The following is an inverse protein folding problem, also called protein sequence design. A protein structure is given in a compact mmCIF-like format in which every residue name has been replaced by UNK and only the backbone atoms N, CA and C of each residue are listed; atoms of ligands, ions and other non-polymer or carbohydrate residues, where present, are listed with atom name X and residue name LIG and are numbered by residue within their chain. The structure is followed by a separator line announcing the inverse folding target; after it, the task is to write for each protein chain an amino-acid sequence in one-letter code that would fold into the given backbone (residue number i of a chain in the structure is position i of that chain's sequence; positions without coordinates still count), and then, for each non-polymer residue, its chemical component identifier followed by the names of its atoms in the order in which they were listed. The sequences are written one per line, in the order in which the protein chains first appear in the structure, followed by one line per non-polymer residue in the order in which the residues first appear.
data_IF_204615868998
#
_entry.id   IF_204615868998
#
_cell.length_a   1.000
_cell.length_b   1.000
_cell.length_c   1.000
_cell.angle_alpha   90.00
_cell.angle_beta   90.00
_cell.angle_gamma   90.00
#
_symmetry.space_group_name_H-M   'P 1'
#
loop_
_entity.id
_entity.type
_entity.pdbx_description
1 polymer ?
#
# COMPACT_ATOMS: atom_id res chain seq x y z
N UNK A 1 5.66 -45.31 -10.06
CA UNK A 1 4.47 -44.06 -10.31
C UNK A 1 4.43 -43.72 -8.95
N UNK A 2 4.86 -42.73 -8.12
CA UNK A 2 4.86 -41.73 -7.14
C UNK A 2 3.66 -41.01 -7.57
N UNK A 3 2.88 -41.01 -7.05
CA UNK A 3 1.47 -39.79 -6.58
C UNK A 3 1.82 -39.04 -5.64
N UNK A 4 2.44 -38.13 -6.44
CA UNK A 4 2.46 -36.85 -5.78
C UNK A 4 1.33 -36.54 -5.16
N UNK A 5 0.86 -36.98 -3.75
CA UNK A 5 -0.57 -36.65 -2.90
C UNK A 5 -0.28 -34.90 -3.05
N UNK A 6 -0.49 -34.15 -3.99
CA UNK A 6 -0.80 -32.81 -4.15
C UNK A 6 -1.92 -32.13 -2.50
N UNK A 7 -0.87 -32.00 -1.40
CA UNK A 7 -1.05 -31.72 -0.28
C UNK A 7 -1.59 -29.98 -0.21
N UNK A 8 -3.20 -30.25 0.23
CA UNK A 8 -3.57 -28.54 -0.45
C UNK A 8 -3.09 -27.77 0.22
N UNK A 9 -1.55 -27.12 0.33
CA UNK A 9 -1.03 -26.14 1.32
C UNK A 9 -1.51 -24.80 1.23
N UNK A 10 -2.18 -24.33 2.34
CA UNK A 10 -3.15 -23.43 2.15
C UNK A 10 -1.93 -22.25 1.96
N UNK A 11 -3.05 -21.19 1.37
CA UNK A 11 -1.92 -20.02 0.74
C UNK A 11 -2.48 -18.53 1.23
N UNK A 12 -1.99 -17.52 2.05
CA UNK A 12 -2.34 -16.67 2.72
C UNK A 12 -1.55 -15.42 1.90
N UNK A 13 -2.72 -14.60 1.78
CA UNK A 13 -2.48 -13.14 1.23
C UNK A 13 -2.68 -12.29 2.44
N UNK A 14 -1.08 -11.23 1.77
CA UNK A 14 -1.02 -10.17 2.86
C UNK A 14 -0.63 -8.57 1.97
N UNK A 15 -1.57 -7.65 1.56
CA UNK A 15 -1.36 -6.60 1.54
C UNK A 15 -0.60 -5.54 2.70
N UNK A 16 0.45 -4.91 1.24
CA UNK A 16 1.19 -4.49 2.28
C UNK A 16 2.44 -3.63 1.72
N UNK A 17 3.09 -2.90 2.34
CA UNK A 17 4.19 -1.73 1.58
C UNK A 17 5.34 -1.71 1.95
N UNK A 18 5.75 -2.61 3.18
CA UNK A 18 7.29 -2.74 3.91
C UNK A 18 8.04 -1.57 3.79
N UNK A 19 7.68 -0.61 4.24
CA UNK A 19 8.34 0.97 3.74
C UNK A 19 9.27 1.24 4.98
N UNK A 20 9.95 0.96 5.76
CA UNK A 20 10.72 -0.38 5.76
C UNK A 20 10.16 -1.83 6.30
N UNK A 21 10.24 -2.51 5.98
CA UNK A 21 10.38 -3.79 6.26
C UNK A 21 10.89 -3.97 8.08
N UNK A 22 10.03 -4.31 8.72
CA UNK A 22 10.62 -4.68 10.35
C UNK A 22 9.88 -5.39 11.29
N UNK A 23 10.16 -5.56 12.45
CA UNK A 23 9.86 -7.63 12.87
C UNK A 23 8.33 -7.07 13.01
N UNK A 24 7.34 -5.71 13.39
CA UNK A 24 6.04 -6.40 12.88
C UNK A 24 5.18 -7.10 12.02
N UNK A 25 6.49 -6.91 10.87
CA UNK A 25 5.71 -7.17 9.38
C UNK A 25 6.23 -8.78 9.77
N UNK A 26 7.30 -9.37 9.97
CA UNK A 26 7.80 -10.69 10.18
C UNK A 26 6.75 -11.70 11.07
N UNK A 27 6.44 -10.62 12.01
CA UNK A 27 6.24 -11.22 13.01
C UNK A 27 4.03 -11.59 12.68
N UNK A 28 3.76 -11.09 11.98
CA UNK A 28 2.42 -11.49 11.04
C UNK A 28 2.85 -12.72 10.28
N UNK A 29 3.70 -12.56 9.07
CA UNK A 29 3.85 -14.03 8.74
C UNK A 29 4.05 -14.88 9.57
N UNK A 30 5.05 -14.50 10.82
CA UNK A 30 5.15 -16.12 11.53
C UNK A 30 3.72 -16.25 12.46
N UNK A 31 3.11 -15.47 12.57
CA UNK A 31 1.67 -15.54 13.23
C UNK A 31 0.67 -16.76 12.15
N UNK A 32 0.69 -16.33 10.86
CA UNK A 32 0.43 -17.06 10.18
C UNK A 32 0.88 -18.30 10.20
N UNK A 33 1.54 -18.62 9.78
CA UNK A 33 2.35 -20.02 10.21
C UNK A 33 2.40 -20.81 11.24
N UNK A 34 1.95 -20.21 12.27
CA UNK A 34 1.83 -20.64 13.73
C UNK A 34 0.33 -21.30 13.30
N UNK A 35 -0.48 -19.94 12.89
CA UNK A 35 -1.91 -20.58 12.99
C UNK A 35 -2.33 -21.57 11.54
N UNK A 36 -1.77 -21.25 10.87
CA UNK A 36 -2.27 -22.45 9.67
C UNK A 36 -1.21 -23.88 9.29
N UNK A 37 0.12 -23.78 9.79
CA UNK A 37 0.81 -24.97 9.81
C UNK A 37 2.14 -24.04 8.74
N UNK A 38 3.51 -24.69 9.57
CA UNK A 38 5.02 -23.93 9.03
C UNK A 38 4.86 -24.09 7.35
N UNK A 39 3.87 -24.81 6.73
CA UNK A 39 4.46 -24.93 5.04
C UNK A 39 2.99 -24.01 4.30
N UNK A 40 2.46 -23.34 5.38
CA UNK A 40 1.79 -22.34 4.64
C UNK A 40 2.17 -21.26 4.38
N UNK A 41 1.81 -20.95 2.51
CA UNK A 41 2.70 -20.00 1.86
C UNK A 41 1.87 -18.87 1.57
N UNK A 42 2.79 -18.05 1.63
CA UNK A 42 2.59 -16.58 1.84
C UNK A 42 2.73 -16.02 1.03
N UNK A 43 1.79 -14.78 -0.16
CA UNK A 43 1.93 -13.88 -1.01
C UNK A 43 1.56 -12.59 -0.58
N UNK A 44 2.58 -11.77 -0.94
CA UNK A 44 2.43 -10.96 -0.81
C UNK A 44 1.73 -9.27 -1.43
N UNK A 45 0.73 -8.73 -1.56
CA UNK A 45 0.65 -7.56 -2.73
C UNK A 45 1.15 -6.57 -2.05
N UNK A 46 2.39 -6.22 -2.74
CA UNK A 46 3.24 -5.07 -2.17
C UNK A 46 3.18 -3.73 -2.93
N UNK A 47 3.07 -2.56 -2.30
CA UNK A 47 3.04 -0.80 -3.29
C UNK A 47 4.50 -0.81 -3.30
N UNK A 48 4.37 -0.29 -4.84
CA UNK A 48 5.76 0.08 -5.57
C UNK A 48 6.30 1.25 -5.09
N UNK A 49 7.04 2.01 -5.87
CA UNK A 49 8.16 2.98 -5.33
C UNK A 49 7.13 3.95 -4.54
N UNK A 50 5.94 3.88 -4.30
CA UNK A 50 4.96 5.15 -3.69
C UNK A 50 4.00 4.73 -2.65
N UNK A 51 4.04 4.79 -2.15
CA UNK A 51 2.59 4.52 -0.76
C UNK A 51 1.78 5.23 -0.27
N UNK A 52 0.77 4.41 0.07
CA UNK A 52 -0.64 4.95 0.68
C UNK A 52 -0.80 6.12 1.16
N UNK A 53 0.48 6.58 1.82
CA UNK A 53 0.08 8.01 2.54
C UNK A 53 0.69 9.29 1.88
N UNK A 54 1.34 8.90 1.02
CA UNK A 54 1.26 9.91 -0.34
C UNK A 54 2.64 9.98 -0.24
N UNK A 55 3.42 9.20 -0.26
CA UNK A 55 4.51 9.47 0.00
C UNK A 55 5.84 8.69 -0.73
N UNK A 56 7.13 8.73 -1.14
CA UNK A 56 7.98 7.92 -1.47
C UNK A 56 8.25 6.75 -0.69
N UNK A 57 8.64 5.40 -1.44
CA UNK A 57 9.30 4.10 -0.69
C UNK A 57 10.63 4.76 -0.40
N UNK A 58 11.10 4.43 1.11
CA UNK A 58 12.27 4.56 1.54
C UNK A 58 13.40 3.60 0.94
N UNK A 59 13.06 2.47 0.18
CA UNK A 59 14.01 2.04 -0.44
C UNK A 59 13.27 1.57 -2.04
N UNK A 60 13.91 1.38 -3.18
CA UNK A 60 12.67 0.64 -4.16
C UNK A 60 12.34 -0.26 -3.94
N UNK A 61 10.91 -0.49 -4.49
CA UNK A 61 10.40 -1.73 -4.61
C UNK A 61 11.01 -3.58 -4.92
N UNK A 62 12.52 -3.11 -5.46
CA UNK A 62 12.83 -4.64 -5.82
C UNK A 62 13.75 -5.24 -4.53
N UNK A 63 14.52 -4.03 -4.26
CA UNK A 63 15.01 -4.48 -3.01
C UNK A 63 14.06 -4.86 -1.44
N UNK A 64 12.39 -4.02 -1.65
CA UNK A 64 11.82 -4.39 -0.78
C UNK A 64 11.50 -5.72 -0.40
N UNK A 65 11.18 -5.63 -1.95
CA UNK A 65 10.54 -7.54 -2.18
C UNK A 65 11.49 -8.92 -2.20
N UNK A 66 12.45 -8.36 -2.24
CA UNK A 66 14.15 -9.17 -1.87
C UNK A 66 14.00 -9.67 -0.61
N UNK A 67 14.11 -8.28 0.24
CA UNK A 67 14.02 -8.45 1.88
C UNK A 67 12.86 -9.51 2.38
N UNK A 68 11.10 -9.11 1.61
CA UNK A 68 10.49 -9.37 2.19
C UNK A 68 10.30 -11.33 2.02
N UNK A 69 10.91 -11.84 0.71
CA UNK A 69 11.09 -13.17 0.36
C UNK A 69 12.57 -13.74 1.31
N UNK A 70 13.18 -13.57 1.94
CA UNK A 70 14.21 -13.51 2.59
C UNK A 70 13.84 -13.29 4.33
N UNK A 71 12.60 -12.38 4.57
CA UNK A 71 12.00 -12.82 6.11
C UNK A 71 10.48 -13.40 6.06
N UNK A 72 10.31 -13.95 4.89
CA UNK A 72 9.08 -14.95 5.23
C UNK A 72 7.84 -14.68 4.10
N UNK A 73 8.28 -14.24 3.26
CA UNK A 73 7.63 -13.97 2.46
C UNK A 73 7.61 -15.26 1.07
N UNK A 74 7.01 -15.80 0.29
CA UNK A 74 7.05 -16.70 -0.67
C UNK A 74 7.24 -16.35 -2.25
N UNK A 75 5.67 -15.36 -2.35
CA UNK A 75 5.71 -14.51 -3.44
C UNK A 75 5.05 -13.20 -3.42
N UNK A 76 6.19 -11.86 -3.69
CA UNK A 76 5.83 -10.62 -4.17
C UNK A 76 5.18 -10.42 -5.02
N UNK A 77 3.82 -9.99 -5.33
CA UNK A 77 3.27 -8.99 -6.10
C UNK A 77 2.96 -7.61 -6.16
N UNK A 78 3.46 -6.62 -7.19
CA UNK A 78 3.19 -5.69 -7.15
C UNK A 78 1.70 -4.89 -6.96
N UNK A 79 0.93 -4.38 -6.14
CA UNK A 79 0.10 -3.46 -5.85
C UNK A 79 0.35 -2.37 -6.60
N UNK A 80 -0.53 -2.31 -7.80
CA UNK A 80 -0.19 -1.46 -9.32
C UNK A 80 -0.04 0.11 -8.43
N UNK A 81 0.39 1.26 -8.99
CA UNK A 81 0.75 2.34 -9.05
C UNK A 81 -0.35 3.28 -8.15
N UNK A 82 -1.58 3.37 -9.23
CA UNK A 82 -2.91 3.83 -9.13
C UNK A 82 -3.47 3.57 -7.48
N UNK A 83 -3.40 2.36 -7.22
CA UNK A 83 -4.08 1.69 -6.23
C UNK A 83 -3.17 1.60 -4.80
N UNK A 84 -1.84 1.77 -5.19
CA UNK A 84 -0.64 2.19 -4.05
C UNK A 84 -1.07 3.42 -3.71
N UNK A 85 -0.95 4.35 -4.44
CA UNK A 85 -1.45 6.11 -3.59
C UNK A 85 -2.35 6.29 -3.83
N UNK A 86 -3.46 5.42 -3.76
CA UNK A 86 -5.10 5.67 -3.16
C UNK A 86 -5.50 5.96 -2.03
N UNK A 87 -6.94 5.90 -1.84
CA UNK A 87 -7.09 6.22 -0.44
C UNK A 87 -7.29 5.01 0.30
N UNK A 88 -7.85 4.73 1.52
CA UNK A 88 -8.00 3.38 2.00
C UNK A 88 -8.94 2.35 1.39
N UNK A 89 -9.63 2.25 0.76
CA UNK A 89 -11.22 1.81 0.03
C UNK A 89 -9.89 1.36 -1.72
N UNK A 90 -9.43 2.34 -2.07
CA UNK A 90 -8.82 2.15 -3.18
C UNK A 90 -7.69 1.02 -2.83
N UNK A 91 -6.91 1.54 -2.24
CA UNK A 91 -6.14 0.63 -1.46
C UNK A 91 -6.74 -0.93 -1.60
N UNK A 92 -7.28 -1.12 -0.12
CA UNK A 92 -7.79 -2.30 -0.10
C UNK A 92 -8.27 -2.77 -1.77
N UNK A 93 -9.19 -2.31 -2.12
CA UNK A 93 -9.65 -2.90 -3.46
C UNK A 93 -8.84 -3.08 -4.17
N UNK A 94 -7.08 -2.34 -4.83
CA UNK A 94 -6.69 -2.63 -5.90
C UNK A 94 -5.33 -3.98 -4.69
N UNK A 95 -5.46 -3.89 -3.42
CA UNK A 95 -4.88 -4.89 -3.18
C UNK A 95 -5.54 -6.46 -2.81
N UNK A 96 -6.82 -6.36 -3.12
CA UNK A 96 -7.68 -7.85 -3.01
C UNK A 96 -7.64 -7.69 -4.41
N UNK A 97 -8.09 -7.42 -5.40
CA UNK A 97 -8.19 -7.70 -6.82
C UNK A 97 -6.42 -8.81 -7.34
N UNK A 98 -5.53 -7.85 -6.53
CA UNK A 98 -3.95 -8.57 -6.94
C UNK A 98 -4.80 -9.81 -5.90
N UNK A 99 -4.68 -10.10 -5.09
CA UNK A 99 -4.91 -11.07 -4.19
C UNK A 99 -5.54 -12.42 -4.37
N UNK A 100 -6.64 -12.17 -5.11
CA UNK A 100 -7.85 -13.16 -5.23
C UNK A 100 -7.80 -12.87 -7.10
N UNK A 101 -6.85 -12.14 -7.73
CA UNK A 101 -6.43 -11.97 -8.97
C UNK A 101 -5.53 -13.69 -9.67
N UNK A 102 -4.95 -14.33 -8.20
CA UNK A 102 -3.84 -15.16 -8.12
C UNK A 102 -4.70 -16.67 -7.93
N UNK A 103 -5.99 -16.04 -7.79
CA UNK A 103 -7.19 -18.08 -8.03
C UNK A 103 -6.75 -18.47 -6.96
N UNK A 104 -5.52 -17.95 -5.95
CA UNK A 104 -4.99 -19.36 -4.82
C UNK A 104 -5.13 -18.76 -3.23
N UNK A 105 -6.03 -17.61 -2.99
CA UNK A 105 -6.72 -16.69 -1.83
C UNK A 105 -7.27 -18.05 -0.70
N UNK A 106 -6.69 -18.30 0.13
CA UNK A 106 -7.60 -19.24 1.17
C UNK A 106 -7.55 -18.41 2.52
N UNK A 107 -6.45 -17.51 2.80
CA UNK A 107 -6.80 -16.40 3.95
C UNK A 107 -6.29 -15.11 3.86
N UNK A 108 -6.91 -14.18 4.44
CA UNK A 108 -6.62 -12.67 3.88
C UNK A 108 -5.91 -12.26 5.39
N UNK A 109 -4.62 -12.40 5.30
CA UNK A 109 -3.94 -11.60 7.16
C UNK A 109 -3.68 -10.29 6.63
N UNK A 110 -3.89 -9.90 7.66
CA UNK A 110 -3.20 -8.45 8.40
C UNK A 110 -3.52 -8.56 9.86
N UNK A 111 -2.64 -7.35 10.24
CA UNK A 111 -2.28 -6.58 11.59
C UNK A 111 -3.71 -5.11 11.51
N UNK A 112 -4.22 -5.55 12.88
CA UNK A 112 -5.59 -4.42 13.62
C UNK A 112 -5.25 -4.02 15.00
N UNK A 113 -5.48 -3.35 15.03
CA UNK A 113 -5.77 -2.53 16.65
C UNK A 113 -6.31 -3.46 17.60
N UNK A 114 -8.37 -3.72 16.99
CA UNK A 114 -8.52 -4.74 17.80
C UNK A 114 -8.12 -5.73 17.78
N UNK A 115 -7.73 -6.45 16.62
CA UNK A 115 -7.72 -8.01 16.73
C UNK A 115 -8.60 -9.06 16.54
N UNK A 116 -9.98 -8.42 16.18
CA UNK A 116 -10.93 -9.17 15.90
C UNK A 116 -11.35 -9.07 14.89
N UNK A 117 -11.27 -10.22 13.77
CA UNK A 117 -11.81 -10.43 12.37
C UNK A 117 -13.13 -10.57 12.18
N UNK A 118 -13.78 -10.89 13.05
CA UNK A 118 -15.57 -10.41 13.04
C UNK A 118 -15.83 -9.58 13.19
N UNK A 119 -15.77 -8.75 14.41
CA UNK A 119 -16.27 -6.94 14.27
C UNK A 119 -15.60 -5.88 13.13
N UNK A 120 -14.02 -6.63 12.70
CA UNK A 120 -14.01 -6.22 11.72
C UNK A 120 -14.67 -6.08 10.56
N UNK A 121 -15.09 -7.36 10.29
CA UNK A 121 -16.30 -7.81 8.83
C UNK A 121 -18.03 -7.26 9.31
N UNK A 122 -18.48 -7.57 10.80
CA UNK A 122 -19.37 -6.31 10.84
C UNK A 122 -19.57 -4.84 10.22
N UNK A 123 -18.32 -4.24 10.89
CA UNK A 123 -18.01 -3.25 10.30
C UNK A 123 -18.49 -2.82 8.96
N UNK A 124 -17.71 -3.69 7.92
CA UNK A 124 -17.28 -3.74 6.62
C UNK A 124 -18.67 -3.85 6.20
N UNK A 125 -19.62 -4.90 6.71
CA UNK A 125 -21.21 -5.06 6.58
C UNK A 125 -22.25 -3.91 6.44
N UNK A 126 -21.64 -3.42 7.72
CA UNK A 126 -22.35 -1.86 7.82
C UNK A 126 -22.49 -0.96 6.79
N UNK A 127 -20.88 -0.80 6.56
CA UNK A 127 -20.61 0.23 5.31
C UNK A 127 -21.21 -0.24 4.07
N UNK A 128 -21.49 -1.34 4.00
CA UNK A 128 -21.84 -2.03 2.48
C UNK A 128 -23.75 -1.47 2.42
N UNK A 129 -24.00 -1.93 3.84
CA UNK A 129 -25.26 -1.51 3.93
C UNK A 129 -26.42 -0.92 2.88
N UNK A 130 -27.71 -0.79 2.37
CA UNK A 130 -28.15 0.33 1.72
C UNK A 130 -29.01 0.86 2.82
N UNK A 131 -28.61 0.88 4.13
CA UNK A 131 -29.54 1.82 4.76
C UNK A 131 -28.12 2.77 4.79
N UNK A 132 -26.92 3.01 4.69
CA UNK A 132 -26.14 3.84 5.34
C UNK A 132 -25.85 4.84 4.22
N UNK A 133 -26.57 4.79 2.99
CA UNK A 133 -26.80 6.20 1.90
C UNK A 133 -27.49 7.39 2.88
N UNK A 134 -28.70 7.24 3.08
CA UNK A 134 -29.65 7.96 3.65
C UNK A 134 -29.35 8.03 5.41
N UNK A 135 -29.15 7.95 5.95
CA UNK A 135 -28.51 7.98 7.06
C UNK A 135 -27.26 8.99 7.08
N UNK A 136 -26.14 8.79 6.12
CA UNK A 136 -25.18 9.78 6.05
C UNK A 136 -25.61 10.79 5.11
N UNK A 137 -26.61 10.90 4.42
CA UNK A 137 -27.12 12.45 3.89
C UNK A 137 -27.88 13.25 4.87
N UNK A 138 -28.32 12.60 5.80
CA UNK A 138 -28.96 13.25 7.07
C UNK A 138 -28.12 13.90 7.93
N UNK A 139 -26.88 12.83 8.35
CA UNK A 139 -25.84 13.41 9.08
C UNK A 139 -25.42 14.86 8.37
N UNK A 140 -24.89 14.30 7.01
CA UNK A 140 -23.93 15.73 6.32
C UNK A 140 -24.91 17.09 6.34
N UNK A 141 -26.28 17.16 6.07
CA UNK A 141 -27.20 17.95 6.33
C UNK A 141 -27.30 18.72 7.69
N UNK A 142 -26.87 17.74 8.92
CA UNK A 142 -26.89 18.24 9.81
C UNK A 142 -25.23 19.39 10.38
N UNK A 143 -24.64 19.87 9.43
CA UNK A 143 -23.34 20.36 9.16
C UNK A 143 -22.39 19.13 9.69
N UNK A 144 -22.25 17.75 10.05
CA UNK A 144 -20.88 17.51 10.02
C UNK A 144 -19.67 17.30 8.84
N UNK A 145 -18.39 17.46 9.19
CA UNK A 145 -17.87 17.12 8.30
C UNK A 145 -17.96 15.52 7.51
N UNK A 146 -17.56 15.16 6.56
CA UNK A 146 -17.69 13.40 6.10
C UNK A 146 -17.50 12.57 6.69
N UNK A 147 -15.75 12.74 7.58
CA UNK A 147 -15.76 11.64 8.38
C UNK A 147 -16.74 11.68 10.29
N UNK A 148 -17.23 12.68 10.36
CA UNK A 148 -18.06 13.03 11.44
C UNK A 148 -19.46 12.31 10.93
N UNK A 149 -19.92 12.52 9.72
CA UNK A 149 -21.17 12.10 9.23
C UNK A 149 -21.70 10.52 9.03
N UNK A 150 -20.24 10.26 8.67
CA UNK A 150 -19.72 8.71 7.96
C UNK A 150 -19.67 7.76 9.34
N UNK A 151 -19.05 8.22 10.38
CA UNK A 151 -18.81 7.74 11.83
C UNK A 151 -20.40 7.67 12.16
N UNK A 152 -21.39 8.81 12.32
CA UNK A 152 -22.47 8.78 13.01
C UNK A 152 -23.56 7.90 12.03
N UNK A 153 -23.55 8.13 10.85
CA UNK A 153 -24.31 6.93 10.32
C UNK A 153 -24.37 5.57 10.41
N UNK A 154 -22.56 5.22 10.12
CA UNK A 154 -22.10 3.77 10.70
C UNK A 154 -22.65 3.20 12.18
N UNK A 155 -22.40 4.00 13.43
CA UNK A 155 -22.59 4.24 15.00
C UNK A 155 -24.64 4.27 14.85
N UNK A 156 -25.18 4.40 13.83
CA UNK A 156 -26.78 3.89 13.56
C UNK A 156 -26.66 2.64 13.67
N UNK A 157 -26.25 1.86 12.64
CA UNK A 157 -26.56 0.88 12.27
C UNK A 157 -25.49 -0.69 13.30
N UNK A 158 -24.58 0.04 13.86
CA UNK A 158 -23.76 -0.86 14.54
C UNK A 158 -23.87 -0.82 16.07
N UNK A 159 -23.21 -1.50 17.01
CA UNK A 159 -23.14 -0.92 18.22
C UNK A 159 -21.80 0.12 18.54
N UNK A 160 -21.98 0.60 19.45
CA UNK A 160 -20.90 2.20 20.39
C UNK A 160 -19.28 1.38 19.93
N UNK A 161 -19.34 0.33 20.64
CA UNK A 161 -18.41 -0.60 20.45
C UNK A 161 -17.28 -0.85 18.62
N UNK A 162 -18.17 -1.51 17.88
CA UNK A 162 -17.99 -1.58 16.31
C UNK A 162 -17.54 -0.71 16.08
N UNK A 163 -18.75 0.60 15.87
CA UNK A 163 -18.28 1.87 15.04
C UNK A 163 -17.25 2.71 15.94
N UNK A 164 -16.86 2.42 16.70
CA UNK A 164 -15.32 3.22 17.37
C UNK A 164 -13.95 2.32 16.74
N UNK A 165 -14.34 1.51 16.12
CA UNK A 165 -13.09 0.61 15.33
C UNK A 165 -12.52 1.62 14.12
N UNK A 166 -13.64 2.33 13.37
CA UNK A 166 -13.28 3.51 12.34
C UNK A 166 -12.61 4.58 12.78
N UNK A 167 -12.15 4.71 14.28
CA UNK A 167 -11.13 5.87 14.56
C UNK A 167 -9.67 5.41 13.97
N UNK A 168 -9.41 4.24 14.44
CA UNK A 168 -8.01 3.49 14.33
C UNK A 168 -7.51 3.22 13.10
N UNK A 169 -6.27 3.15 12.59
CA UNK A 169 -5.90 3.56 11.18
C UNK A 169 -5.85 2.47 10.54
N UNK A 170 -5.65 1.15 11.36
CA UNK A 170 -5.46 -0.50 10.87
C UNK A 170 -6.50 -1.24 11.00
N UNK A 171 -7.44 -0.81 11.92
CA UNK A 171 -8.68 -0.94 11.71
C UNK A 171 -9.83 -0.57 10.85
N UNK A 172 -9.60 0.49 10.67
CA UNK A 172 -9.87 1.22 9.06
C UNK A 172 -9.36 0.84 7.65
N UNK A 173 -8.51 0.37 8.03
CA UNK A 173 -7.65 -0.29 6.61
C UNK A 173 -8.31 -1.98 6.77
N UNK A 174 -8.37 -2.07 7.61
CA UNK A 174 -8.78 -3.92 8.22
C UNK A 174 -10.27 -4.04 7.38
N UNK A 175 -11.17 -2.67 7.70
CA UNK A 175 -12.71 -2.94 7.44
C UNK A 175 -12.85 -2.39 6.00
N UNK A 176 -11.80 -1.93 5.51
CA UNK A 176 -11.59 -1.91 4.03
C UNK A 176 -11.46 -2.80 2.89
N UNK A 177 -10.79 -3.86 3.78
CA UNK A 177 -9.79 -4.84 3.25
C UNK A 177 -11.34 -5.68 2.65
N UNK A 178 -12.08 -5.81 4.29
CA UNK A 178 -13.43 -6.45 4.20
C UNK A 178 -14.30 -6.48 3.51
N UNK A 179 -14.24 -4.98 3.57
CA UNK A 179 -15.48 -4.11 2.04
C UNK A 179 -14.92 -4.59 0.85
N UNK A 180 -13.81 -5.14 0.63
CA UNK A 180 -13.13 -4.66 -1.32
C UNK A 180 -13.09 -6.69 -1.04
N UNK A 181 -13.57 -7.31 -0.25
CA UNK A 181 -14.10 -9.13 -0.37
C UNK A 181 -15.31 -9.08 -0.59
N UNK A 182 -16.08 -8.32 0.57
CA UNK A 182 -17.51 -8.39 0.12
C UNK A 182 -17.85 -7.91 -1.28
N UNK A 183 -17.38 -7.16 -1.82
CA UNK A 183 -17.59 -6.47 -3.13
C UNK A 183 -17.02 -7.44 -4.60
N UNK A 184 -15.75 -8.02 -4.15
CA UNK A 184 -15.19 -9.28 -5.00
C UNK A 184 -15.98 -10.39 -5.04
N UNK A 185 -16.85 -10.37 -4.25
CA UNK A 185 -18.03 -12.42 -3.92
C UNK A 185 -16.12 -13.09 -3.41
N UNK A 186 -15.22 -13.19 -3.18
CA UNK A 186 -14.29 -14.19 -2.50
C UNK A 186 -14.69 -13.93 -1.18
N UNK A 187 -14.41 -15.27 -0.26
CA UNK A 187 -14.57 -15.44 0.45
C UNK A 187 -13.49 -16.38 1.33
N UNK A 188 -12.01 -15.79 1.57
CA UNK A 188 -11.32 -16.60 1.97
C UNK A 188 -11.17 -16.15 3.67
N UNK A 189 -10.51 -17.20 4.52
CA UNK A 189 -10.57 -16.73 5.83
C UNK A 189 -10.44 -15.47 6.47
N UNK A 190 -10.36 -14.44 7.16
CA UNK A 190 -10.27 -13.68 7.78
C UNK A 190 -9.64 -13.70 8.96
N UNK A 191 -7.60 -13.63 8.93
CA UNK A 191 -6.74 -13.91 9.86
C UNK A 191 -6.43 -12.30 9.97
N UNK A 192 -6.55 -11.69 11.82
CA UNK A 192 -5.96 -10.52 12.36
C UNK A 192 -5.31 -10.81 13.54
N UNK A 193 -3.49 -9.98 13.54
CA UNK A 193 -3.19 -10.07 14.92
C UNK A 193 -3.37 -8.90 15.51
N UNK A 194 -3.51 -8.54 16.52
CA UNK A 194 -3.60 -7.49 17.58
C UNK A 194 -2.14 -7.01 17.39
N UNK A 195 -2.25 -5.25 17.03
CA UNK A 195 -1.11 -4.70 17.14
C UNK A 195 -0.95 -3.83 18.12
N UNK A 196 -1.40 -4.23 19.60
CA UNK A 196 -1.46 -3.65 20.79
C UNK A 196 -0.36 -4.17 22.13
N UNK A 197 -0.70 -5.87 21.15
CA UNK A 197 0.09 -7.06 22.67
C UNK A 197 1.90 -7.58 21.81
N UNK A 198 1.57 -7.81 20.65
CA UNK A 198 2.50 -9.12 20.50
C UNK A 198 4.14 -8.56 20.15
N UNK A 199 3.92 -7.36 19.76
CA UNK A 199 5.33 -6.58 19.15
C UNK A 199 6.22 -6.23 20.47
N UNK A 200 5.30 -6.00 21.58
CA UNK A 200 5.76 -5.38 23.04
C UNK A 200 7.06 -6.76 23.82
N UNK A 201 6.39 -7.82 23.67
CA UNK A 201 6.88 -9.02 24.32
C UNK A 201 8.36 -10.06 23.49
N UNK A 202 8.68 -9.16 22.37
CA UNK A 202 9.75 -9.37 21.35
C UNK A 202 10.83 -8.85 21.79
N UNK A 203 10.76 -7.35 22.14
CA UNK A 203 12.02 -7.02 22.66
C UNK A 203 11.59 -5.47 23.67
N UNK A 204 11.73 -6.28 25.28
CA UNK A 204 11.71 -5.97 26.20
C UNK A 204 12.79 -4.18 26.31
N UNK A 205 12.30 -3.37 25.82
CA UNK A 205 12.97 -1.71 26.13
C UNK A 205 12.86 -0.58 25.46
N UNK A 206 11.88 -0.42 24.72
CA UNK A 206 11.77 0.83 23.90
C UNK A 206 10.15 1.09 24.19
N UNK A 207 9.66 1.95 24.76
CA UNK A 207 8.02 2.37 24.60
C UNK A 207 7.80 3.28 23.29
N UNK A 208 8.66 2.73 22.06
CA UNK A 208 8.56 4.04 21.01
C UNK A 208 8.18 3.04 19.59
N UNK A 209 7.75 1.47 19.83
CA UNK A 209 7.01 1.32 18.93
C UNK A 209 7.80 0.96 17.43
N UNK A 210 8.17 -0.11 17.24
CA UNK A 210 8.52 -0.47 15.83
C UNK A 210 7.46 0.43 14.77
N UNK A 211 7.82 0.96 14.36
CA UNK A 211 6.25 1.33 13.71
C UNK A 211 7.64 1.98 11.97
N UNK A 212 7.08 1.88 10.74
CA UNK A 212 8.01 2.11 9.58
C UNK A 212 8.31 3.90 9.70
N UNK A 213 7.42 4.12 10.12
CA UNK A 213 7.21 6.06 10.23
C UNK A 213 8.24 6.22 11.36
N UNK A 214 8.36 5.66 12.56
CA UNK A 214 9.60 5.97 13.31
C UNK A 214 10.98 5.84 12.76
N UNK A 215 11.24 4.39 12.11
CA UNK A 215 12.21 4.42 11.21
C UNK A 215 12.77 5.43 10.15
N UNK A 216 11.75 5.72 9.40
CA UNK A 216 11.73 6.96 8.60
C UNK A 216 12.33 8.20 9.24
N UNK A 217 11.62 8.42 10.56
CA UNK A 217 12.12 9.75 11.03
C UNK A 217 13.47 9.58 11.68
N UNK A 218 13.64 8.30 12.31
CA UNK A 218 15.38 8.20 12.79
C UNK A 218 16.40 8.43 11.26
N UNK A 219 16.14 8.01 10.20
CA UNK A 219 17.10 8.09 9.26
C UNK A 219 17.05 9.80 8.56
N UNK A 220 15.45 9.98 8.15
CA UNK A 220 16.09 11.84 8.59
C UNK A 220 16.54 12.40 9.54
N UNK A 221 16.34 12.18 10.80
CA UNK A 221 16.84 12.86 11.75
C UNK A 221 18.60 12.47 11.94
N UNK A 222 19.23 11.10 10.75
CA UNK A 222 20.52 11.40 10.84
C UNK A 222 20.78 9.98 11.84
N UNK A 223 19.85 9.32 12.38
CA UNK A 223 20.32 8.21 13.48
C UNK A 223 19.83 6.62 12.85
N UNK A 224 21.32 6.55 11.97
CA UNK A 224 21.00 5.09 11.35
C UNK A 224 21.03 4.28 11.66
N UNK A 225 21.69 4.01 12.81
CA UNK A 225 22.35 3.10 13.78
C UNK A 225 21.06 2.63 14.31
N UNK A 226 19.95 3.27 15.16
CA UNK A 226 19.21 3.17 15.81
C UNK A 226 17.81 2.75 14.62
N UNK A 227 17.79 3.45 12.96
CA UNK A 227 16.93 3.08 12.33
C UNK A 227 17.17 1.51 11.72
N UNK A 228 18.57 1.36 11.76
CA UNK A 228 18.65 0.25 10.91
C UNK A 228 18.45 -1.83 12.12
N UNK A 229 18.95 -0.94 13.26
CA UNK A 229 18.36 -2.27 14.50
C UNK A 229 17.08 -2.40 15.01
N UNK A 230 15.56 -1.63 14.01
CA UNK A 230 14.35 -1.73 14.13
C UNK A 230 13.80 -2.61 12.73
N UNK A 231 14.51 -2.76 11.80
CA UNK A 231 14.71 -3.71 10.43
C UNK A 231 14.98 -4.96 10.57
N UNK A 232 14.48 -5.65 9.81
CA UNK A 232 14.62 -7.04 9.85
C UNK A 232 16.10 -7.24 9.27
N UNK A 233 16.75 -8.42 9.60
CA UNK A 233 18.41 -8.63 8.99
C UNK A 233 18.62 -8.39 7.45
N UNK A 234 17.42 -9.28 6.76
CA UNK A 234 17.31 -8.84 5.43
C UNK A 234 17.11 -7.65 4.87
N UNK A 235 16.34 -6.65 5.87
CA UNK A 235 16.08 -5.54 5.01
C UNK A 235 16.83 -4.46 5.70
N UNK A 236 18.04 -4.52 6.78
CA UNK A 236 19.01 -4.41 6.71
C UNK A 236 20.17 -4.11 5.87
N UNK A 237 20.27 -5.78 5.31
CA UNK A 237 21.38 -5.73 4.10
C UNK A 237 20.58 -5.38 2.59
N UNK A 238 19.47 -5.24 2.55
CA UNK A 238 19.04 -4.51 1.57
C UNK A 238 18.99 -2.93 1.60
N UNK A 239 18.59 -2.14 2.59
CA UNK A 239 18.86 -1.16 2.75
C UNK A 239 20.75 -0.46 2.25
N UNK A 240 21.31 -0.97 3.12
CA UNK A 240 23.53 -1.01 3.02
C UNK A 240 23.15 -0.72 1.87
N UNK A 241 22.99 -2.14 0.93
CA UNK A 241 23.32 -2.73 -0.82
C UNK A 241 22.94 -1.17 -1.46
N UNK A 242 21.45 -0.92 -1.63
CA UNK A 242 20.88 0.21 -2.25
C UNK A 242 21.45 2.09 -1.47
N UNK A 243 22.05 1.97 0.11
CA UNK A 243 22.98 3.11 0.49
C UNK A 243 24.11 3.00 -0.72
N UNK A 244 24.65 2.33 -0.26
CA UNK A 244 25.86 1.95 -1.03
C UNK A 244 26.22 2.19 -2.65
N UNK A 245 25.42 2.12 -3.45
CA UNK A 245 24.74 2.27 -4.69
C UNK A 245 23.67 3.86 -5.01
N UNK A 246 24.01 4.71 -4.30
CA UNK A 246 23.67 5.69 -4.22
C UNK A 246 22.38 6.02 -4.30
N UNK A 247 21.06 5.05 -3.84
CA UNK A 247 20.17 4.39 -4.39
C UNK A 247 18.88 4.99 -2.77
N UNK A 248 19.51 4.67 -1.55
CA UNK A 248 19.19 4.59 -0.65
C UNK A 248 19.74 5.89 0.03
N UNK A 249 19.06 6.45 1.18
CA UNK A 249 17.42 6.75 1.36
C UNK A 249 16.72 7.62 0.51
N UNK A 250 15.58 7.00 0.15
CA UNK A 250 14.30 8.01 -0.80
C UNK A 250 13.84 8.96 0.31
N UNK A 251 13.94 10.24 0.19
CA UNK A 251 12.56 10.63 0.58
C UNK A 251 12.20 11.76 -0.40
N UNK A 252 10.72 12.31 -0.14
CA UNK A 252 10.34 13.41 -1.60
C UNK A 252 10.87 14.60 -1.05
N UNK A 253 11.28 15.28 -0.38
CA UNK A 253 12.37 16.57 0.10
C UNK A 253 13.44 16.52 -1.21
N UNK A 254 14.48 15.28 -0.98
CA UNK A 254 15.12 15.30 -3.03
C UNK A 254 14.95 15.55 -4.14
N UNK A 255 13.31 15.13 -3.68
CA UNK A 255 12.86 15.96 -5.61
C UNK A 255 11.53 17.28 -5.11
N UNK A 256 11.82 17.87 -4.08
CA UNK A 256 11.32 18.91 -4.28
C UNK A 256 11.07 20.05 -5.26
N UNK A 257 11.85 20.49 -5.89
CA UNK A 257 12.32 21.46 -6.81
C UNK A 257 11.59 20.66 -8.31
N UNK A 258 11.11 19.34 -7.90
CA UNK A 258 10.55 18.28 -9.54
C UNK A 258 9.09 18.75 -8.87
N UNK A 259 8.77 18.42 -7.72
CA UNK A 259 7.88 18.28 -7.56
C UNK A 259 6.81 19.87 -7.22
N UNK A 260 7.73 20.87 -6.73
CA UNK A 260 7.26 22.14 -6.94
C UNK A 260 7.55 22.90 -8.34
N UNK A 261 8.04 22.43 -9.43
CA UNK A 261 8.25 22.54 -10.79
C UNK A 261 6.75 22.58 -11.50
N UNK A 262 6.18 20.85 -11.38
CA UNK A 262 5.71 20.62 -11.70
C UNK A 262 3.81 21.13 -11.18
N UNK A 263 3.24 21.12 -9.82
CA UNK A 263 2.84 22.32 -8.89
C UNK A 263 2.33 23.26 -9.53
N UNK A 264 3.63 24.42 -9.69
CA UNK A 264 3.47 25.30 -10.49
C UNK A 264 3.02 25.80 -12.08
N UNK A 265 3.62 24.74 -12.64
CA UNK A 265 3.06 24.69 -14.55
C UNK A 265 1.42 24.48 -14.35
N UNK A 266 0.93 23.89 -13.47
CA UNK A 266 -0.60 23.43 -13.35
C UNK A 266 -1.35 24.60 -13.07
N UNK A 267 -2.77 24.58 -14.01
CA UNK A 267 -3.80 25.47 -13.55
C UNK A 267 -4.62 25.05 -12.59
N UNK A 268 -5.73 25.97 -12.10
CA UNK A 268 -6.81 25.63 -11.33
C UNK A 268 -7.36 24.24 -11.36
N UNK A 269 -7.91 24.16 -12.80
CA UNK A 269 -8.74 23.05 -13.44
C UNK A 269 -7.66 21.33 -13.03
N UNK A 270 -6.49 21.83 -13.13
CA UNK A 270 -5.53 20.64 -13.04
C UNK A 270 -5.77 20.12 -11.87
N UNK A 271 -5.27 21.18 -11.01
CA UNK A 271 -6.05 20.82 -9.54
C UNK A 271 -6.85 19.94 -9.18
N UNK A 272 -8.34 20.86 -9.31
CA UNK A 272 -9.56 20.06 -9.26
C UNK A 272 -10.12 18.65 -10.06
N UNK A 273 -9.34 19.01 -10.90
CA UNK A 273 -9.02 17.00 -11.77
C UNK A 273 -8.10 16.15 -10.84
N UNK A 274 -7.30 16.36 -9.53
CA UNK A 274 -6.52 15.33 -8.96
C UNK A 274 -7.68 15.09 -7.99
N UNK A 275 -8.60 15.70 -7.86
CA UNK A 275 -9.99 15.00 -6.34
C UNK A 275 -10.95 15.03 -6.87
N UNK A 276 -12.27 14.17 -6.91
CA UNK A 276 -13.34 13.46 -6.94
C UNK A 276 -13.87 14.49 -6.46
N UNK A 277 -14.04 14.92 -5.01
CA UNK A 277 -14.38 15.64 -4.42
C UNK A 277 -14.93 17.51 -4.49
N UNK A 278 -15.99 17.58 -4.82
CA UNK A 278 -15.76 18.84 -5.11
C UNK A 278 -15.53 20.14 -3.89
N UNK A 279 -14.73 19.86 -3.19
CA UNK A 279 -15.23 20.78 -1.87
C UNK A 279 -13.93 21.98 -1.75
N UNK A 280 -12.87 22.22 -2.65
CA UNK A 280 -12.40 23.05 -2.93
C UNK A 280 -10.79 23.24 -2.57
N UNK A 281 -10.82 22.04 -2.40
CA UNK A 281 -9.32 21.56 -1.69
C UNK A 281 -8.50 21.94 -3.21
N UNK A 282 -8.46 21.59 -4.00
CA UNK A 282 -7.71 21.66 -5.45
C UNK A 282 -7.62 23.08 -5.42
N UNK A 283 -8.14 24.10 -5.27
CA UNK A 283 -8.14 25.91 -5.55
C UNK A 283 -6.97 26.35 -4.19
N UNK A 284 -7.22 25.10 -2.54
CA UNK A 284 -6.25 25.46 -1.81
C UNK A 284 -4.98 25.44 -2.31
N UNK A 285 -4.81 24.13 -2.86
CA UNK A 285 -3.36 23.23 -3.02
C UNK A 285 -2.76 24.29 -4.27
N UNK A 286 -3.69 24.82 -4.89
CA UNK A 286 -3.48 25.88 -6.07
C UNK A 286 -2.58 27.17 -5.46
N UNK A 287 -3.08 27.95 -5.11
CA UNK A 287 -3.05 28.43 -4.06
C UNK A 287 -1.91 28.54 -3.12
N UNK A 288 -2.00 28.19 -2.33
CA UNK A 288 -0.49 27.60 -1.68
C UNK A 288 0.54 26.91 -2.20
N UNK A 289 0.63 26.18 -3.28
CA UNK A 289 1.85 25.98 -4.27
C UNK A 289 2.62 27.71 -5.02
N UNK A 290 2.02 28.43 -5.25
CA UNK A 290 2.47 29.70 -4.83
C UNK A 290 3.05 30.79 -4.12
N UNK A 291 2.03 30.67 -3.05
CA UNK A 291 2.29 31.38 -2.06
C UNK A 291 3.56 31.21 -1.04
N UNK A 292 4.04 30.19 -1.28
CA UNK A 292 4.56 29.44 -0.06
C UNK A 292 5.81 28.65 -1.01
N UNK A 293 7.16 28.50 -0.43
CA UNK A 293 8.46 27.91 -1.03
C UNK A 293 9.00 26.26 -0.85
N UNK A 294 7.83 26.10 0.10
CA UNK A 294 8.78 24.22 0.37
C UNK A 294 7.60 23.39 0.38
N UNK A 295 7.52 22.32 -0.30
CA UNK A 295 6.55 21.26 -0.10
C UNK A 295 5.52 20.80 1.33
N UNK A 296 6.89 21.25 2.63
CA UNK A 296 5.79 21.19 4.09
C UNK A 296 5.10 22.42 3.72
N UNK A 297 5.52 22.97 3.81
CA UNK A 297 4.78 24.57 3.62
C UNK A 297 3.34 24.74 2.80
N UNK A 298 3.33 23.93 1.65
CA UNK A 298 2.19 24.13 0.69
C UNK A 298 1.04 22.87 1.64
N UNK A 299 1.87 21.90 2.33
CA UNK A 299 0.88 21.04 2.92
C UNK A 299 0.23 21.56 3.95
N UNK A 300 1.06 22.19 5.30
CA UNK A 300 0.20 23.26 5.93
C UNK A 300 -0.63 23.99 5.93
N UNK A 301 -0.14 24.94 4.60
CA UNK A 301 -1.40 26.35 3.93
C UNK A 301 -2.13 25.11 3.55
N UNK A 302 -2.32 24.39 3.20
CA UNK A 302 -3.30 23.89 2.37
C UNK A 302 -4.34 22.81 3.37
N UNK A 303 -3.91 22.99 4.55
CA UNK A 303 -4.31 21.88 5.47
C UNK A 303 -5.43 22.69 6.32
N UNK A 304 -6.69 21.82 6.71
CA UNK A 304 -7.66 22.15 7.16
C UNK A 304 -8.19 21.59 8.67
N UNK A 305 -9.03 21.20 9.10
CA UNK A 305 -9.92 20.14 9.75
C UNK A 305 -10.38 19.30 8.72
N UNK A 306 -10.92 19.69 8.17
CA UNK A 306 -11.67 18.92 6.88
C UNK A 306 -10.78 17.81 6.10
N UNK A 307 -9.66 18.33 5.81
CA UNK A 307 -8.74 17.62 4.67
C UNK A 307 -7.42 17.04 5.58
N UNK A 308 -7.17 15.52 5.64
CA UNK A 308 -6.63 15.01 6.03
C UNK A 308 -4.81 14.87 5.55
N UNK A 309 -3.93 15.09 6.15
CA UNK A 309 -2.45 15.33 5.56
C UNK A 309 -2.52 14.52 4.66
N UNK A 310 -2.96 12.92 4.81
CA UNK A 310 -2.72 12.04 4.18
C UNK A 310 -3.09 12.16 2.43
N UNK A 311 -4.23 12.60 2.47
CA UNK A 311 -5.17 13.15 1.32
C UNK A 311 -4.62 14.50 0.73
N UNK A 312 -3.97 15.16 1.15
CA UNK A 312 -3.42 16.40 0.77
C UNK A 312 -1.76 15.52 0.16
N UNK A 313 -1.17 15.01 0.69
CA UNK A 313 -0.07 14.54 -0.39
C UNK A 313 -0.08 13.34 -1.34
N UNK A 314 -1.09 12.61 -1.03
CA UNK A 314 -1.90 11.57 -2.23
C UNK A 314 -1.93 12.99 -3.66
N UNK A 315 -2.84 14.33 -3.41
CA UNK A 315 -3.14 14.56 -4.12
C UNK A 315 -1.19 15.44 -4.68
N UNK A 316 -0.77 15.89 -4.15
CA UNK A 316 0.57 16.53 -4.70
C UNK A 316 1.26 15.46 -5.18
N UNK A 317 0.96 14.40 -5.03
CA UNK A 317 2.02 12.94 -5.49
C UNK A 317 1.06 12.50 -6.83
N UNK A 318 0.01 12.37 -7.16
CA UNK A 318 -0.79 12.60 -8.33
C UNK A 318 -0.59 13.24 -9.28
N UNK A 319 -0.40 14.98 -9.02
CA UNK A 319 0.54 15.87 -9.57
C UNK A 319 1.58 15.46 -10.17
N UNK A 320 2.64 15.39 -8.78
CA UNK A 320 3.91 14.95 -9.80
C UNK A 320 3.87 13.49 -10.67
N UNK A 321 3.20 12.71 -10.39
CA UNK A 321 3.23 11.87 -11.24
C UNK A 321 2.39 11.75 -12.74
N UNK A 322 1.32 13.23 -12.77
CA UNK A 322 0.27 13.13 -13.33
C UNK A 322 -0.23 12.14 -13.96
N UNK A 323 -0.79 11.89 -12.46
CA UNK A 323 -2.26 11.08 -12.22
C UNK A 323 -3.76 12.14 -12.53
N UNK A 324 -4.78 11.11 -12.78
CA UNK A 324 -5.69 11.55 -12.25
C UNK A 324 -6.97 10.03 -12.07
N UNK A 325 -7.67 10.75 -12.01
CA UNK A 325 -8.74 9.53 -11.40
C UNK A 325 -8.78 8.68 -12.36
N UNK A 326 -8.99 9.29 -14.34
CA UNK A 326 -8.78 8.54 -15.29
C UNK A 326 -8.20 7.59 -15.73
N UNK A 327 -6.89 7.60 -15.25
CA UNK A 327 -6.08 6.99 -15.14
C UNK A 327 -6.51 5.49 -14.11
N UNK A 328 -7.04 5.46 -13.27
CA UNK A 328 -7.36 3.96 -12.63
C UNK A 328 -8.28 3.34 -12.95
N UNK A 329 -7.85 2.30 -13.36
CA UNK A 329 -8.74 1.10 -14.09
C UNK A 329 -9.76 0.64 -12.87
N UNK A 330 -10.66 0.41 -13.45
CA UNK A 330 -12.08 -0.71 -13.17
C UNK A 330 -11.36 -1.67 -11.81
N UNK A 331 -10.52 -2.73 -12.61
CA UNK A 331 -9.71 -3.61 -11.72
C UNK A 331 -8.37 -3.71 -12.08
N UNK A 332 -7.33 -4.26 -11.38
CA UNK A 332 -5.86 -4.60 -11.46
C UNK A 332 -6.32 -5.59 -12.96
N UNK A 333 -5.51 -4.73 -13.88
CA UNK A 333 -5.22 -5.73 -15.21
C UNK A 333 -4.28 -6.95 -15.27
N UNK A 334 -3.60 -7.05 -14.82
CA UNK A 334 -2.60 -8.15 -14.22
C UNK A 334 -2.13 -8.27 -13.36
N UNK A 335 -1.41 -9.47 -13.06
CA UNK A 335 -0.02 -9.39 -11.80
C UNK A 335 1.13 -9.54 -11.94
N UNK A 336 2.20 -8.61 -11.71
CA UNK A 336 3.14 -8.38 -11.50
C UNK A 336 4.15 -9.04 -10.40
N UNK A 337 5.60 -9.88 -11.16
CA UNK A 337 5.61 -10.74 -9.77
C UNK A 337 6.98 -9.77 -9.21
N UNK A 338 7.22 -9.18 -8.55
CA UNK A 338 8.61 -8.68 -8.31
C UNK A 338 9.38 -9.59 -7.40
N UNK A 339 9.27 -10.84 -6.53
CA UNK A 339 10.10 -11.59 -5.96
C UNK A 339 9.58 -13.18 -5.54
N UNK A 340 10.29 -14.18 -5.45
CA UNK A 340 10.03 -15.53 -5.20
C UNK A 340 11.36 -16.16 -5.32
N UNK A 341 10.46 -16.88 -3.77
CA UNK A 341 11.65 -17.93 -3.85
C UNK A 341 10.75 -19.59 -4.48
N UNK A 342 11.58 -20.71 -3.68
CA UNK A 342 11.25 -22.28 -4.45
C UNK A 342 9.94 -22.37 -3.81
N UNK A 343 9.23 -22.21 -3.15
CA UNK A 343 7.32 -22.15 -2.66
C UNK A 343 6.72 -21.47 -3.86
N UNK A 344 7.11 -19.92 -3.99
CA UNK A 344 6.84 -18.94 -4.71
C UNK A 344 6.59 -19.32 -6.31
N UNK A 345 7.88 -19.75 -6.88
CA UNK A 345 7.51 -20.81 -8.30
C UNK A 345 7.25 -21.89 -8.51
N UNK A 346 6.57 -22.37 -7.51
CA UNK A 346 5.70 -23.73 -7.44
C UNK A 346 3.82 -22.99 -7.73
N UNK A 347 3.85 -21.93 -6.56
CA UNK A 347 2.72 -21.21 -6.62
C UNK A 347 2.57 -20.41 -8.28
N UNK A 348 3.13 -20.29 -8.69
CA UNK A 348 3.31 -19.42 -9.91
C UNK A 348 3.38 -20.65 -11.22
N UNK A 349 4.08 -21.86 -10.90
CA UNK A 349 3.48 -22.52 -11.71
C UNK A 349 1.85 -23.07 -11.47
N UNK A 350 0.96 -23.29 -10.37
CA UNK A 350 0.12 -23.29 -10.31
C UNK A 350 -0.74 -21.96 -10.66
N UNK A 351 -0.32 -20.60 -10.75
CA UNK A 351 -1.34 -19.50 -11.05
C UNK A 351 -1.37 -19.63 -12.69
N UNK A 352 -0.06 -20.46 -13.48
CA UNK A 352 -1.01 -20.68 -14.97
C UNK A 352 -1.89 -21.59 -15.15
N UNK A 353 -3.13 -21.89 -14.40
CA UNK A 353 -4.22 -22.91 -14.53
C UNK A 353 -5.50 -22.21 -13.79
N UNK A 354 -4.88 -21.70 -12.43
CA UNK A 354 -5.85 -20.76 -11.51
C UNK A 354 -6.16 -19.22 -11.56
N UNK A 355 -4.72 -18.67 -11.79
CA UNK A 355 -5.03 -17.18 -11.58
C UNK A 355 -6.06 -16.72 -13.14
N UNK A 356 -6.95 -15.80 -12.75
CA UNK A 356 -7.93 -15.08 -13.24
C UNK A 356 -7.40 -14.21 -14.25
N UNK A 357 -6.16 -13.63 -13.72
CA UNK A 357 -5.72 -12.23 -14.42
C UNK A 357 -3.93 -12.44 -15.41
N UNK A 358 -3.68 -12.14 -16.04
CA UNK A 358 -2.77 -12.13 -16.66
C UNK A 358 -1.45 -12.26 -15.79
N UNK A 359 -0.05 -13.02 -15.55
CA UNK A 359 0.93 -13.31 -14.49
C UNK A 359 2.28 -12.53 -15.65
N UNK A 360 2.56 -11.24 -15.03
CA UNK A 360 3.66 -10.90 -16.06
C UNK A 360 4.85 -11.11 -14.72
N UNK A 361 6.19 -11.31 -15.22
CA UNK A 361 7.55 -11.54 -14.67
C UNK A 361 8.45 -11.07 -16.06
N UNK A 362 8.17 -11.15 -17.35
CA UNK A 362 9.05 -9.97 -17.96
C UNK A 362 8.17 -8.93 -18.43
N UNK A 363 8.76 -7.58 -18.42
CA UNK A 363 8.07 -6.59 -18.44
C UNK A 363 7.80 -6.52 -20.24
N UNK A 364 8.39 -7.40 -20.92
CA UNK A 364 8.19 -7.41 -22.28
C UNK A 364 6.40 -7.92 -22.68
N UNK A 365 6.48 -8.98 -21.91
CA UNK A 365 4.77 -9.44 -22.06
C UNK A 365 3.69 -8.58 -22.06
N UNK A 366 4.45 -7.53 -21.34
CA UNK A 366 2.87 -5.79 -20.99
C UNK A 366 2.53 -5.84 -23.15
N UNK A 367 3.06 -6.18 -23.93
CA UNK A 367 3.03 -5.96 -25.16
C UNK A 367 2.08 -6.74 -25.34
N UNK A 368 1.50 -7.61 -25.55
CA UNK A 368 0.34 -8.78 -25.81
C UNK A 368 -0.62 -8.93 -24.67
N UNK A 369 -0.80 -7.48 -23.91
CA UNK A 369 -1.76 -7.25 -23.10
C UNK A 369 -2.69 -6.17 -23.25
N UNK A 370 -4.06 -6.20 -23.06
CA UNK A 370 -4.92 -4.99 -23.24
C UNK A 370 -4.57 -3.49 -23.19
N UNK A 371 -4.72 -3.05 -24.00
CA UNK A 371 -4.33 -1.27 -24.11
C UNK A 371 -4.29 -1.02 -22.98
N UNK A 372 -5.33 -1.17 -22.30
CA UNK A 372 -5.26 -0.64 -20.51
C UNK A 372 -4.40 -1.33 -19.66
N UNK A 373 -3.97 -2.46 -19.53
CA UNK A 373 -2.88 -3.13 -19.02
C UNK A 373 -1.51 -2.36 -19.80
N UNK A 374 -1.24 -1.85 -20.72
CA UNK A 374 -0.06 -1.44 -21.37
C UNK A 374 -0.17 0.62 -20.60
N UNK A 375 -1.29 0.84 -20.70
CA UNK A 375 -1.27 2.26 -20.42
C UNK A 375 -1.36 2.82 -18.88
N UNK A 376 -1.46 1.17 -18.26
CA UNK A 376 -1.07 1.11 -16.47
C UNK A 376 0.53 1.19 -16.62
N UNK A 377 0.91 -0.45 -17.39
CA UNK A 377 2.52 -0.24 -16.94
C UNK A 377 3.46 0.95 -17.64
N UNK A 378 2.85 1.60 -18.72
CA UNK A 378 3.73 2.63 -19.10
C UNK A 378 3.99 3.68 -18.00
N UNK A 379 2.41 3.97 -16.83
CA UNK A 379 2.42 4.91 -15.78
C UNK A 379 3.32 4.83 -15.01
N UNK A 380 3.18 2.88 -14.84
CA UNK A 380 4.21 2.34 -13.59
C UNK A 380 5.60 2.79 -14.16
N UNK A 381 6.19 2.73 -15.53
CA UNK A 381 7.36 2.87 -15.64
C UNK A 381 7.64 4.31 -15.59
N UNK A 382 6.73 5.57 -15.81
CA UNK A 382 7.20 6.87 -16.07
C UNK A 382 7.45 7.39 -14.34
N UNK A 383 6.36 6.27 -13.14
CA UNK A 383 6.70 6.76 -11.63
C UNK A 383 8.11 6.06 -11.58
N UNK A 384 8.71 4.67 -11.71
CA UNK A 384 9.90 4.37 -11.87
C UNK A 384 10.63 5.24 -11.83
N UNK A 385 10.76 6.04 -13.14
CA UNK A 385 11.61 7.05 -13.51
C UNK A 385 11.45 8.42 -12.50
N UNK A 386 10.63 8.86 -12.28
CA UNK A 386 10.17 10.04 -11.69
C UNK A 386 10.52 9.50 -10.12
N UNK A 387 10.45 8.48 -9.08
CA UNK A 387 11.08 7.91 -8.00
C UNK A 387 12.39 8.15 -8.25
N UNK A 388 13.09 7.90 -9.07
CA UNK A 388 14.81 7.74 -9.01
C UNK A 388 15.17 8.98 -9.07
N UNK A 389 14.38 10.09 -9.65
CA UNK A 389 14.98 11.62 -8.84
C UNK A 389 15.29 11.57 -7.96
N UNK A 390 14.84 10.85 -6.87
CA UNK A 390 14.53 11.32 -5.52
C UNK A 390 15.96 10.50 -4.88
N UNK A 391 16.50 9.74 -5.33
CA UNK A 391 18.25 9.28 -5.07
C UNK A 391 19.60 9.88 -4.52
N UNK A 392 19.53 9.69 -3.45
CA UNK A 392 20.64 10.58 -2.87
C UNK A 392 21.96 11.03 -4.20
N UNK A 393 22.35 9.85 -5.11
CA UNK A 393 23.43 10.06 -6.03
C UNK A 393 22.82 9.83 -7.20
N UNK A 394 22.28 11.07 -7.95
CA UNK A 394 21.69 11.54 -9.46
C UNK A 394 22.50 11.46 -10.19
N UNK A 395 23.54 10.17 -10.44
CA UNK A 395 24.38 9.54 -11.20
C UNK A 395 23.66 8.42 -11.09
N UNK A 396 22.93 7.31 -9.95
CA UNK A 396 21.83 6.48 -10.52
C UNK A 396 20.55 6.73 -10.54
N UNK A 397 20.24 7.71 -10.89
CA UNK A 397 18.88 7.73 -11.40
C UNK A 397 18.62 7.79 -12.84
N UNK A 398 19.06 6.78 -13.50
CA UNK A 398 18.97 6.59 -15.07
C UNK A 398 17.21 6.12 -15.16
N UNK A 399 16.41 6.72 -15.80
CA UNK A 399 15.70 6.07 -16.05
C UNK A 399 15.15 4.77 -16.61
N UNK A 400 13.88 4.45 -17.45
CA UNK A 400 13.52 2.92 -17.85
C UNK A 400 14.25 1.69 -17.18
N UNK A 401 14.00 1.94 -15.81
CA UNK A 401 14.69 0.86 -14.89
C UNK A 401 13.56 -0.34 -15.04
N UNK A 402 12.59 0.09 -15.16
CA UNK A 402 11.17 -0.53 -15.03
C UNK A 402 11.11 -1.91 -15.98
N UNK A 403 11.61 -1.11 -17.35
CA UNK A 403 11.52 -1.68 -18.48
C UNK A 403 12.46 -3.29 -18.68
N UNK A 404 13.15 -2.87 -18.08
CA UNK A 404 14.78 -4.12 -17.96
C UNK A 404 15.07 -4.84 -16.46
N UNK A 405 13.89 -4.68 -15.36
CA UNK A 405 14.26 -5.26 -14.74
C UNK A 405 12.81 -6.40 -14.24
N UNK A 406 13.07 -7.63 -14.09
CA UNK A 406 12.53 -8.89 -13.99
C UNK A 406 12.60 -9.20 -12.65
N UNK A 407 11.50 -10.01 -12.32
CA UNK A 407 11.37 -10.26 -10.72
C UNK A 407 12.80 -10.81 -10.21
N UNK A 408 13.12 -10.58 -8.95
CA UNK A 408 14.26 -11.29 -8.26
C UNK A 408 14.12 -13.15 -7.92
N UNK A 409 14.22 -13.85 -8.39
CA UNK A 409 14.30 -14.96 -7.76
C UNK A 409 15.27 -16.03 -7.22
N UNK A 410 15.13 -15.91 -5.94
CA UNK A 410 15.94 -16.49 -4.68
C UNK A 410 16.00 -17.75 -4.05
#
# INVERSE_FOLDING_TARGET
CNRFEVTNVKTAGIITEYNPLHYGHAFLMQAVRRQYGGDTAIICAMSGDFVQRGDFALVRRQARAEAAVRSGADLVLELPLPWAVSSAEGFARGGIDVLTGTGMLDVLAFGSECGDSAALLRAAKALESPALPPLLKAALAQGDNFAAARQRAVSALLTAEDAALLSSPNNTLGIEYCRALLQSGSEPEIFTVSRTGAAHDAAAGDAGGYSASAIRQLLGDGRRADALSRMVPAMQAAYAAEEAAGRAPVFASACERAILSRLRGMSPADFDALDTGREGIGQRLYNASREVSSLSAILDAAKTRRYAYARLRRMVLWAYLGLTPADVPAHVPYLRVLAANETGRTLLHQMRKRAQLPVITKPAAVRQLSPEAQALFRLEARGADLYALAYPALSAAAGGTLWRQGPAML
#
